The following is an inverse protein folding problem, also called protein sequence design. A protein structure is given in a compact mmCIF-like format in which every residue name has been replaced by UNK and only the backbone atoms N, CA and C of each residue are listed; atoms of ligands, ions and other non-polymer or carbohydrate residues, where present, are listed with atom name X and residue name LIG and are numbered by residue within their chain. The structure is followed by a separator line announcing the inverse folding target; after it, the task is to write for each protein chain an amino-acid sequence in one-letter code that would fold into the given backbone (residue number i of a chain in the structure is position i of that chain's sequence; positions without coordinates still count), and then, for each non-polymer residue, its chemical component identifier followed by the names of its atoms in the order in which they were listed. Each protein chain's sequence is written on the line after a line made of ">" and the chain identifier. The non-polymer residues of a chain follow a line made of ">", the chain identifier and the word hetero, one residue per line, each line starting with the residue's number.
data_IF_910365775111
#
_entry.id   IF_910365775111
#
_cell.length_a   1.000
_cell.length_b   1.000
_cell.length_c   1.000
_cell.angle_alpha   90.00
_cell.angle_beta   90.00
_cell.angle_gamma   90.00
#
_symmetry.space_group_name_H-M   'P 1'
#
loop_
_entity.id
_entity.type
_entity.pdbx_description
1 polymer ?
#
# COMPACT_ATOMS: atom_id res chain seq x y z
N UNK A 1 -2.78 17.81 4.78
CA UNK A 1 -2.22 16.24 4.79
C UNK A 1 -1.17 16.06 5.87
N UNK A 2 -1.10 14.90 6.22
CA UNK A 2 0.13 14.33 6.97
C UNK A 2 1.51 14.27 6.52
N UNK A 3 2.45 15.01 6.71
CA UNK A 3 3.79 14.48 5.81
C UNK A 3 4.26 13.52 5.36
N UNK A 4 3.64 12.19 6.44
CA UNK A 4 4.06 11.07 6.34
C UNK A 4 3.37 9.89 5.17
N UNK A 5 2.31 10.86 4.95
CA UNK A 5 1.38 10.29 3.80
C UNK A 5 1.80 10.15 2.49
N UNK A 6 2.20 11.68 2.24
CA UNK A 6 2.88 12.43 0.93
C UNK A 6 4.44 11.25 0.74
N UNK A 7 4.77 11.08 2.01
CA UNK A 7 6.13 10.61 2.00
C UNK A 7 5.70 8.92 1.40
N UNK A 8 5.05 8.21 1.73
CA UNK A 8 4.88 7.30 1.41
C UNK A 8 4.35 6.68 -0.01
N UNK A 9 3.25 7.90 -0.82
CA UNK A 9 2.87 8.16 -1.74
C UNK A 9 4.19 8.03 -2.73
N UNK A 10 5.13 8.98 -2.84
CA UNK A 10 6.34 8.94 -3.30
C UNK A 10 7.36 7.46 -3.22
N UNK A 11 7.15 7.24 -2.01
CA UNK A 11 7.47 5.78 -1.89
C UNK A 11 7.50 4.40 -3.16
N UNK A 12 6.02 4.60 -3.12
CA UNK A 12 5.06 4.12 -4.22
C UNK A 12 5.66 3.92 -5.25
N UNK A 13 5.99 5.07 -6.01
CA UNK A 13 6.79 5.55 -7.26
C UNK A 13 7.91 5.15 -7.19
N UNK A 14 8.68 5.55 -5.94
CA UNK A 14 10.40 5.25 -6.21
C UNK A 14 11.21 4.52 -5.88
N UNK A 15 10.29 3.47 -4.78
CA UNK A 15 10.99 2.52 -4.56
C UNK A 15 9.87 1.94 -3.17
N UNK A 16 9.08 0.85 -4.11
CA UNK A 16 7.86 -0.04 -4.22
C UNK A 16 8.43 -0.77 -2.90
N UNK A 17 9.24 -1.37 -2.83
CA UNK A 17 9.54 -2.35 -1.58
C UNK A 17 9.71 -1.92 -0.26
N UNK A 18 10.61 -0.89 -0.11
CA UNK A 18 10.33 -0.09 0.99
C UNK A 18 8.96 1.04 1.27
N UNK A 19 8.15 0.94 0.22
CA UNK A 19 6.52 1.62 0.29
C UNK A 19 5.92 0.28 1.14
N UNK A 20 6.01 -0.71 0.52
CA UNK A 20 5.67 -2.14 1.14
C UNK A 20 6.16 -2.65 2.51
N UNK A 21 7.27 -2.18 3.20
CA UNK A 21 8.11 -2.81 4.07
C UNK A 21 7.04 -1.76 5.26
N UNK A 22 7.27 -0.66 5.07
CA UNK A 22 6.56 0.46 5.85
C UNK A 22 4.66 0.66 6.51
N UNK A 23 4.28 -0.04 5.22
CA UNK A 23 2.52 -0.35 5.04
C UNK A 23 2.44 -1.75 6.09
N UNK A 24 3.60 -2.64 5.56
CA UNK A 24 2.77 -3.56 6.34
C UNK A 24 3.46 -3.32 8.16
N UNK A 25 4.54 -2.47 8.23
CA UNK A 25 4.54 -2.02 9.62
C UNK A 25 3.42 -0.93 9.98
N UNK A 26 3.09 -0.23 10.08
CA UNK A 26 1.84 0.55 10.31
C UNK A 26 0.57 -0.20 10.55
N UNK A 27 0.38 -1.04 9.46
CA UNK A 27 -0.99 -2.38 10.07
C UNK A 27 -0.35 -3.08 11.19
N UNK A 28 0.57 -3.42 11.47
CA UNK A 28 1.03 -4.70 12.73
C UNK A 28 1.05 -3.44 13.84
N UNK A 29 0.89 -2.33 13.63
CA UNK A 29 1.13 -1.14 14.64
C UNK A 29 -0.44 -0.42 15.41
N UNK A 30 -1.27 -0.70 14.36
CA UNK A 30 -2.79 -0.32 14.04
C UNK A 30 -2.06 1.21 14.25
N UNK A 31 -1.48 1.65 13.27
CA UNK A 31 -1.13 3.18 12.75
C UNK A 31 -1.65 3.42 11.80
N UNK A 32 -3.40 3.45 11.71
CA UNK A 32 -4.01 3.34 10.32
C UNK A 32 -4.29 4.81 9.98
N UNK A 33 -4.05 5.79 10.70
CA UNK A 33 -4.25 7.48 9.85
C UNK A 33 -2.88 7.73 9.39
N UNK A 34 -1.90 6.94 8.99
CA UNK A 34 -0.72 7.13 8.29
C UNK A 34 -0.48 5.87 6.75
N UNK A 35 -1.94 5.35 7.00
CA UNK A 35 -1.90 4.40 5.69
C UNK A 35 -2.19 5.46 4.74
N UNK A 36 -1.15 4.61 3.49
CA UNK A 36 -1.63 5.32 1.89
C UNK A 36 -2.68 4.32 1.08
N UNK A 37 -3.85 4.74 2.00
CA UNK A 37 -5.10 3.64 1.50
C UNK A 37 -5.03 3.87 0.12
N UNK A 38 -4.66 5.03 -0.73
CA UNK A 38 -5.02 5.15 -2.24
C UNK A 38 -4.33 4.02 -2.49
N UNK A 39 -3.12 3.99 -2.85
CA UNK A 39 -2.28 2.84 -3.55
C UNK A 39 -2.36 1.64 -2.44
N UNK A 40 -2.77 1.04 -1.31
CA UNK A 40 -3.47 -0.04 -0.67
C UNK A 40 -4.22 -0.68 -1.16
N UNK A 41 -5.84 0.13 -1.78
CA UNK A 41 -6.99 -0.55 -2.18
C UNK A 41 -6.41 -0.98 -3.75
N UNK A 42 -5.89 0.15 -4.57
CA UNK A 42 -4.89 -0.32 -5.68
C UNK A 42 -4.33 -1.81 -5.82
N UNK A 43 -3.81 -1.88 -5.09
CA UNK A 43 -2.61 -3.08 -4.86
C UNK A 43 -3.77 -4.35 -4.68
N UNK A 44 -4.53 -4.07 -3.15
CA UNK A 44 -5.57 -5.25 -3.43
C UNK A 44 -6.42 -5.42 -4.52
N UNK A 45 -6.70 -4.26 -5.02
CA UNK A 45 -7.81 -4.62 -6.14
C UNK A 45 -7.29 -5.26 -7.54
N UNK A 46 -5.71 -4.85 -7.87
CA UNK A 46 -5.06 -5.82 -8.40
C UNK A 46 -4.72 -7.32 -8.03
N UNK A 47 -4.25 -7.42 -6.83
CA UNK A 47 -4.32 -9.23 -6.61
C UNK A 47 -5.55 -9.57 -6.54
N UNK A 48 -6.98 -8.79 -6.43
CA UNK A 48 -8.22 -9.83 -6.55
C UNK A 48 -8.18 -9.95 -8.03
N UNK A 49 -7.76 -9.32 -9.11
CA UNK A 49 -7.87 -9.13 -10.14
C UNK A 49 -6.98 -10.64 -10.77
N UNK A 50 -5.67 -10.70 -10.33
CA UNK A 50 -4.85 -11.74 -10.59
C UNK A 50 -4.99 -12.61 -10.43
N UNK A 51 -5.83 -12.39 -9.32
CA UNK A 51 -6.50 -14.41 -8.64
C UNK A 51 -7.39 -14.97 -9.49
N UNK A 52 -8.16 -13.83 -9.73
CA UNK A 52 -10.01 -14.21 -10.97
C UNK A 52 -9.49 -14.82 -11.86
N UNK A 53 -8.06 -14.58 -12.93
CA UNK A 53 -7.59 -14.79 -14.11
C UNK A 53 -7.00 -16.49 -13.42
N UNK A 54 -6.37 -17.07 -12.35
CA UNK A 54 -5.95 -18.11 -12.10
C UNK A 54 -6.91 -19.17 -11.74
N UNK A 55 -8.15 -19.38 -12.31
CA UNK A 55 -9.30 -19.98 -11.77
C UNK A 55 -10.74 -19.87 -12.94
N UNK A 56 -10.41 -19.59 -13.47
CA UNK A 56 -11.27 -19.32 -15.47
C UNK A 56 -10.30 -19.56 -16.56
#
# INVERSE_FOLDING_TARGET
>A
MNNQVTDLKLLYDTDYFDWLKKMIKLLNNRQLENIDYDNLIAELKALGRSERWFFL
#
